data_IF_305516183471
#
_entry.id   IF_305516183471
#
_cell.length_a   1.000
_cell.length_b   1.000
_cell.length_c   1.000
_cell.angle_alpha   90.00
_cell.angle_beta   90.00
_cell.angle_gamma   90.00
#
_symmetry.space_group_name_H-M   'P 1'
#
loop_
_entity.id
_entity.type
_entity.pdbx_description
1 polymer ?
#
# COMPACT_ATOMS: atom_id res chain seq x y z
N UNK A 1 13.14 4.61 -9.78
CA UNK A 1 13.06 3.66 -8.31
C UNK A 1 13.63 2.38 -8.71
N UNK A 2 14.42 1.91 -7.42
CA UNK A 2 14.63 0.30 -7.62
C UNK A 2 13.41 -0.23 -6.82
N UNK A 3 12.54 -0.77 -6.99
CA UNK A 3 10.86 -1.40 -6.12
C UNK A 3 11.41 -2.18 -5.30
N UNK A 4 12.91 -2.85 -4.62
CA UNK A 4 12.69 -3.97 -4.20
C UNK A 4 12.71 -3.58 -2.31
N UNK A 5 11.95 -2.24 -2.15
CA UNK A 5 11.39 -2.36 -0.70
C UNK A 5 10.14 -1.48 -0.25
N UNK A 6 9.08 -1.66 -1.42
CA UNK A 6 7.85 -1.31 -1.37
C UNK A 6 7.15 -1.73 0.13
N UNK A 7 7.12 -2.95 0.32
CA UNK A 7 6.55 -3.48 1.82
C UNK A 7 7.28 -2.90 2.90
N UNK A 8 7.88 -2.04 3.02
CA UNK A 8 8.40 -1.27 4.08
C UNK A 8 7.88 0.67 4.05
N UNK A 9 7.88 1.14 2.88
CA UNK A 9 7.13 2.42 2.74
C UNK A 9 5.77 2.29 2.30
N UNK A 10 4.90 1.83 2.12
CA UNK A 10 3.52 1.66 1.93
C UNK A 10 3.28 1.59 3.83
N UNK A 11 2.68 2.46 4.07
CA UNK A 11 1.83 2.51 5.34
C UNK A 11 -0.04 3.25 5.20
N UNK A 12 -0.62 1.90 5.11
CA UNK A 12 -2.11 1.70 5.22
C UNK A 12 -2.34 2.29 6.68
N UNK A 13 -3.11 3.78 7.44
CA UNK A 13 -3.75 3.92 8.56
C UNK A 13 -5.14 3.42 8.48
N UNK A 14 -5.44 2.30 9.37
CA UNK A 14 -7.10 2.51 9.52
C UNK A 14 -7.77 3.41 10.70
N UNK A 15 -8.76 3.24 10.21
CA UNK A 15 -9.93 4.73 10.74
C UNK A 15 -9.61 4.28 12.62
N UNK A 16 -9.51 3.03 12.96
CA UNK A 16 -9.46 2.75 14.63
C UNK A 16 -8.51 3.00 14.76
N UNK A 17 -7.59 3.81 15.65
CA UNK A 17 -6.24 3.92 16.54
C UNK A 17 -6.96 3.59 17.95
N UNK A 18 -6.95 2.65 18.37
CA UNK A 18 -6.49 2.12 19.47
C UNK A 18 -5.42 0.92 19.55
N UNK A 19 -4.12 1.02 19.98
CA UNK A 19 -3.26 0.21 20.63
C UNK A 19 -3.49 -0.69 21.83
N UNK A 20 -4.03 -1.63 21.63
CA UNK A 20 -3.91 -2.46 22.83
C UNK A 20 -2.75 -3.52 22.88
N UNK A 21 -1.61 -3.17 23.53
CA UNK A 21 -0.83 -3.69 24.19
C UNK A 21 -1.26 -5.60 23.96
N UNK A 22 0.08 -6.10 23.57
CA UNK A 22 0.35 -7.14 23.65
C UNK A 22 0.26 -8.24 22.88
N UNK A 23 1.07 -8.86 21.52
CA UNK A 23 0.37 -10.48 20.43
C UNK A 23 0.81 -11.58 21.57
N UNK A 24 0.18 -12.63 21.99
CA UNK A 24 0.30 -13.36 22.56
C UNK A 24 -0.56 -14.45 21.96
N UNK A 25 -0.26 -15.24 21.44
CA UNK A 25 -0.94 -16.63 20.62
C UNK A 25 -1.01 -16.26 19.37
N UNK A 26 -0.22 -16.92 18.19
CA UNK A 26 -0.70 -17.77 16.34
C UNK A 26 -1.75 -17.39 16.71
N UNK A 27 -2.57 -16.63 15.64
CA UNK A 27 -3.67 -16.76 14.83
C UNK A 27 -3.59 -15.90 14.05
N UNK A 28 -2.84 -16.32 13.02
CA UNK A 28 -2.48 -15.76 11.79
C UNK A 28 -3.56 -15.07 10.81
N UNK A 29 -4.44 -14.33 11.39
CA UNK A 29 -5.39 -13.04 10.97
C UNK A 29 -3.65 -12.39 9.92
N UNK A 30 -3.21 -12.54 8.85
CA UNK A 30 -2.47 -11.99 8.06
C UNK A 30 -3.34 -10.26 8.06
N UNK A 31 -2.86 -9.61 7.91
CA UNK A 31 -3.47 -8.02 7.91
C UNK A 31 -3.73 -8.02 6.15
N UNK A 32 -4.30 -7.35 5.97
CA UNK A 32 -5.37 -7.39 4.04
C UNK A 32 -4.10 -6.71 3.40
N UNK A 33 -3.27 -5.73 4.05
CA UNK A 33 -2.59 -5.07 3.21
C UNK A 33 -1.41 -5.91 3.07
N UNK A 34 -1.15 -6.93 4.00
CA UNK A 34 0.24 -8.27 3.19
C UNK A 34 -0.10 -8.99 1.77
N UNK A 35 -1.45 -9.22 1.16
CA UNK A 35 -1.96 -9.73 0.36
C UNK A 35 -2.07 -8.66 -0.93
N UNK A 36 -2.10 -7.26 -0.91
CA UNK A 36 -2.25 -6.68 -1.79
C UNK A 36 -0.33 -6.05 -2.02
N UNK A 37 0.26 -6.42 -1.20
CA UNK A 37 1.84 -5.73 -0.82
C UNK A 37 2.56 -7.41 -1.29
N UNK A 38 1.80 -8.54 -1.27
CA UNK A 38 2.87 -9.59 -1.93
C UNK A 38 2.99 -9.28 -3.10
N UNK A 39 2.19 -9.13 -4.52
CA UNK A 39 2.22 -9.14 -5.51
C UNK A 39 2.90 -7.86 -6.36
N UNK A 40 3.73 -6.82 -5.37
CA UNK A 40 4.18 -5.53 -5.87
C UNK A 40 5.56 -5.91 -5.16
N UNK A 41 5.69 -6.79 -4.17
CA UNK A 41 7.19 -7.65 -4.05
C UNK A 41 7.82 -8.35 -5.35
N UNK A 42 9.22 -7.56 -5.63
CA UNK A 42 9.51 -7.78 -6.58
C UNK A 42 9.04 -8.37 -7.80
N UNK A 43 8.17 -7.44 -8.56
CA UNK A 43 7.50 -7.12 -9.87
C UNK A 43 8.01 -5.81 -10.55
N UNK A 44 8.04 -6.23 -11.86
CA UNK A 44 8.87 -4.74 -12.51
C UNK A 44 7.09 -4.29 -12.93
N UNK A 45 6.42 -3.04 -12.47
CA UNK A 45 5.33 -2.57 -12.60
C UNK A 45 4.49 -1.93 -14.20
N UNK A 46 6.27 -1.60 -14.45
CA UNK A 46 5.61 -1.61 -16.12
C UNK A 46 5.52 -2.36 -16.89
N UNK A 47 6.20 -4.01 -16.37
CA UNK A 47 5.36 -5.15 -17.41
C UNK A 47 4.64 -5.86 -17.25
N UNK A 48 4.31 -6.20 -15.13
CA UNK A 48 3.56 -6.90 -14.63
C UNK A 48 2.32 -6.07 -14.21
N UNK A 49 2.10 -4.86 -14.46
CA UNK A 49 1.14 -4.16 -14.41
C UNK A 49 0.47 -3.29 -15.52
N UNK A 50 -0.64 -3.68 -16.07
CA UNK A 50 -0.56 -3.34 -17.28
C UNK A 50 -1.34 -1.47 -17.08
N UNK A 51 -1.73 -1.67 -15.97
CA UNK A 51 -2.00 0.11 -15.62
C UNK A 51 -0.84 0.94 -15.82
N UNK A 52 0.46 0.52 -15.73
CA UNK A 52 1.36 1.81 -16.04
C UNK A 52 2.26 1.48 -17.54
N UNK A 53 1.57 0.53 -18.01
CA UNK A 53 1.67 0.49 -19.39
C UNK A 53 1.51 1.72 -20.26
N UNK A 54 0.43 2.50 -19.79
CA UNK A 54 0.37 3.73 -20.43
C UNK A 54 -0.01 4.74 -19.70
N UNK A 55 0.40 4.41 -18.01
CA UNK A 55 0.32 5.76 -17.14
C UNK A 55 1.86 5.70 -16.63
N UNK A 56 2.27 7.02 -16.03
CA UNK A 56 3.53 7.00 -16.22
C UNK A 56 3.98 6.04 -14.65
N UNK A 57 4.59 5.75 -14.07
CA UNK A 57 4.81 5.12 -13.01
C UNK A 57 5.38 6.12 -11.80
N UNK A 58 4.90 7.12 -11.63
CA UNK A 58 5.67 8.02 -10.40
C UNK A 58 4.50 7.98 -9.36
N UNK A 59 5.45 8.40 -8.49
CA UNK A 59 4.62 7.98 -6.93
C UNK A 59 3.19 7.86 -6.62
N UNK A 60 2.96 8.98 -7.44
CA UNK A 60 1.53 9.56 -7.22
C UNK A 60 0.08 8.62 -8.04
N UNK A 61 1.01 8.05 -8.98
CA UNK A 61 0.13 7.25 -9.73
C UNK A 61 0.56 5.99 -9.04
N UNK A 62 1.02 5.21 -8.42
CA UNK A 62 1.37 4.02 -7.60
C UNK A 62 0.25 4.16 -5.91
N UNK A 63 0.75 5.89 -5.75
CA UNK A 63 -0.80 5.81 -5.00
C UNK A 63 -1.89 5.78 -5.10
N UNK A 64 -2.42 6.21 -6.28
CA UNK A 64 -3.54 5.96 -6.38
C UNK A 64 -4.04 4.25 -7.21
N UNK A 65 -2.70 3.87 -7.32
CA UNK A 65 -3.38 2.48 -8.05
C UNK A 65 -3.24 1.27 -6.73
N UNK A 66 -2.37 1.42 -5.85
CA UNK A 66 -2.53 0.95 -4.87
C UNK A 66 -3.85 1.53 -4.17
N UNK A 67 -4.23 2.65 -3.79
CA UNK A 67 -5.78 2.81 -3.52
C UNK A 67 -6.86 2.01 -3.82
N UNK A 68 -6.80 2.06 -5.34
CA UNK A 68 -7.46 1.50 -5.88
C UNK A 68 -7.94 -0.21 -6.05
N UNK A 69 -6.39 -0.41 -5.68
CA UNK A 69 -6.31 -2.01 -5.13
C UNK A 69 -6.86 -2.55 -3.90
N UNK A 70 -6.58 -1.38 -3.02
CA UNK A 70 -7.18 -1.50 -1.44
C UNK A 70 -8.82 -1.50 -1.38
N UNK A 71 -9.29 -0.66 -1.58
CA UNK A 71 -10.69 -0.27 -1.89
C UNK A 71 -11.62 -1.22 -2.14
N UNK A 72 -11.26 -2.20 -3.20
CA UNK A 72 -11.80 -3.66 -3.69
C UNK A 72 -11.44 -4.39 -2.75
N UNK A 73 -10.71 -4.41 -1.93
CA UNK A 73 -10.38 -5.87 -0.81
C UNK A 73 -11.14 -5.21 0.77
N UNK A 74 -10.66 -3.84 1.20
CA UNK A 74 -11.26 -3.37 1.98
C UNK A 74 -12.09 -2.02 1.60
N UNK A 75 -12.83 -2.34 3.27
CA UNK A 75 -13.95 -1.57 3.10
C UNK A 75 -13.86 -0.03 3.23
N UNK A 76 -14.41 1.24 2.97
CA UNK A 76 -13.85 2.46 2.59
C UNK A 76 -13.88 3.04 4.59
N UNK A 77 -14.59 2.88 5.03
CA UNK A 77 -14.40 2.84 6.59
C UNK A 77 -13.50 2.17 7.37
N UNK A 78 -12.49 1.26 6.42
CA UNK A 78 -11.02 0.79 7.34
C UNK A 78 -9.97 1.90 6.23
N UNK A 79 -10.27 2.23 4.96
CA UNK A 79 -8.94 2.67 4.65
C UNK A 79 -9.06 4.32 4.64
N UNK A 80 -8.28 4.71 5.46
CA UNK A 80 -8.04 6.26 6.16
C UNK A 80 -7.23 6.77 5.18
N UNK A 81 -5.86 6.44 4.65
CA UNK A 81 -4.60 7.06 3.64
C UNK A 81 -3.86 6.24 3.27
N UNK A 82 -3.48 6.24 1.94
CA UNK A 82 -2.46 5.38 1.88
C UNK A 82 -1.01 6.72 1.62
N UNK A 83 0.05 6.06 2.24
CA UNK A 83 1.32 6.57 2.34
C UNK A 83 2.32 6.20 1.62
N UNK A 84 2.75 6.57 0.97
CA UNK A 84 4.33 5.88 0.11
C UNK A 84 5.88 6.68 0.52
N UNK A 85 6.35 5.85 0.98
CA UNK A 85 7.87 6.34 1.46
C UNK A 85 8.94 6.26 0.15
N UNK A 86 9.09 6.81 -0.59
CA UNK A 86 10.19 7.25 -1.84
C UNK A 86 11.16 7.26 -1.32
N UNK A 87 11.44 8.15 -0.59
CA UNK A 87 12.81 8.28 0.33
C UNK A 87 12.97 8.82 1.63
N UNK A 88 13.93 9.34 2.46
CA UNK A 88 13.94 9.64 3.86
C UNK A 88 12.73 11.20 3.69
N UNK A 89 13.02 11.70 2.43
CA UNK A 89 12.23 13.31 2.31
C UNK A 89 11.20 13.62 1.63
N UNK A 90 11.09 12.19 0.85
CA UNK A 90 9.54 12.76 -0.19
C UNK A 90 9.06 11.34 -0.29
N UNK A 91 7.88 11.81 0.46
CA UNK A 91 6.52 11.02 0.98
C UNK A 91 5.49 11.42 -0.07
N UNK A 92 4.45 10.91 -0.28
CA UNK A 92 3.23 11.09 -1.06
C UNK A 92 2.16 10.44 -0.13
N UNK A 93 1.18 11.69 0.52
CA UNK A 93 -0.03 10.59 0.58
C UNK A 93 -1.48 10.91 -0.52
N UNK A 94 -2.22 9.89 -0.48
CA UNK A 94 -2.97 9.82 -1.29
C UNK A 94 -4.43 9.22 -0.09
N UNK A 95 -5.27 10.07 -0.79
CA UNK A 95 -6.51 9.54 0.01
C UNK A 95 -7.97 9.67 -0.74
N UNK A 96 -7.91 10.07 -1.96
CA UNK A 96 -9.45 9.37 -2.79
C UNK A 96 -10.08 10.64 -2.83
N UNK A 97 -9.24 11.71 -3.41
CA UNK A 97 -9.83 12.87 -3.53
C UNK A 97 -10.48 12.58 -5.11
#
# INVERSE_FOLDING_TARGET
MNLTDLKRCIEVRPSSSSPSSSPSSSSSCRPPQDAIMTPLDHKNLDQDVPYFSTVVSTTENVALYIWTQLVLVLPPDLLHEVRIHETDKNIVVYRGE
#
